data_IF_577191615759
#
_entry.id   IF_577191615759
#
_cell.length_a   1.000
_cell.length_b   1.000
_cell.length_c   1.000
_cell.angle_alpha   90.00
_cell.angle_beta   90.00
_cell.angle_gamma   90.00
#
_symmetry.space_group_name_H-M   'P 1'
#
loop_
_entity.id
_entity.type
_entity.pdbx_description
1 polymer ?
#
# COMPACT_ATOMS: atom_id res chain seq x y z
N UNK A 1 4.50 -15.06 -6.02
CA UNK A 1 6.03 -15.14 -5.87
C UNK A 1 7.41 -14.41 -5.04
N UNK A 2 6.62 -13.88 -4.16
CA UNK A 2 7.87 -13.90 -2.82
C UNK A 2 8.41 -15.10 -2.30
N UNK A 3 7.61 -16.02 -2.25
CA UNK A 3 8.14 -17.58 -1.58
C UNK A 3 9.28 -18.47 -2.03
N UNK A 4 8.76 -17.80 -3.64
CA UNK A 4 9.64 -18.86 -4.29
C UNK A 4 10.97 -17.98 -4.52
N UNK A 5 10.88 -16.62 -4.65
CA UNK A 5 12.15 -16.34 -4.59
C UNK A 5 13.37 -16.28 -2.74
N UNK A 6 12.61 -16.69 -1.86
CA UNK A 6 12.49 -16.70 -0.59
C UNK A 6 13.30 -17.99 -0.81
N UNK A 7 12.68 -19.23 -0.76
CA UNK A 7 13.17 -20.67 -1.18
C UNK A 7 15.00 -20.89 -2.01
N UNK A 8 14.90 -19.94 -3.32
CA UNK A 8 16.19 -20.02 -4.25
C UNK A 8 16.84 -19.04 -3.30
N UNK A 9 16.69 -17.99 -2.24
CA UNK A 9 17.81 -17.49 -1.57
C UNK A 9 18.24 -18.51 -0.35
N UNK A 10 17.13 -19.17 0.13
CA UNK A 10 17.94 -20.35 1.17
C UNK A 10 18.42 -21.23 0.34
N UNK A 11 18.11 -21.98 -0.45
CA UNK A 11 18.98 -22.56 -1.31
C UNK A 11 20.19 -22.71 -1.93
N UNK A 12 20.59 -21.11 -1.71
CA UNK A 12 22.26 -20.98 -1.82
C UNK A 12 22.95 -20.75 -0.49
N UNK A 13 22.69 -21.26 0.50
CA UNK A 13 23.01 -21.35 2.12
C UNK A 13 23.58 -19.93 2.00
N UNK A 14 22.32 -18.46 1.95
CA UNK A 14 22.85 -17.10 2.68
C UNK A 14 22.32 -16.90 3.99
N UNK A 15 23.12 -16.51 4.66
CA UNK A 15 23.73 -16.92 6.16
C UNK A 15 22.32 -15.41 6.86
N UNK A 16 21.64 -15.04 6.02
CA UNK A 16 20.50 -13.87 6.64
C UNK A 16 19.66 -14.03 5.54
N UNK A 17 18.10 -13.80 6.38
CA UNK A 17 16.69 -14.04 5.51
C UNK A 17 16.69 -12.49 5.51
N UNK A 18 16.12 -11.70 4.63
CA UNK A 18 15.78 -10.74 3.89
C UNK A 18 14.60 -10.31 4.73
N UNK A 19 14.77 -9.23 5.64
CA UNK A 19 13.52 -8.86 6.41
C UNK A 19 12.46 -8.21 5.95
N UNK A 20 12.91 -7.66 4.58
CA UNK A 20 11.54 -6.91 3.86
C UNK A 20 11.69 -7.59 2.46
N UNK A 21 10.47 -6.86 2.09
CA UNK A 21 10.37 -7.58 0.43
C UNK A 21 11.17 -7.04 -0.59
N UNK A 22 11.87 -5.69 -0.37
CA UNK A 22 12.62 -4.77 -1.10
C UNK A 22 14.06 -5.68 -1.01
N UNK A 23 14.73 -5.95 -0.07
CA UNK A 23 15.82 -6.81 0.85
C UNK A 23 16.03 -8.13 -0.30
N UNK A 24 14.83 -8.86 -0.30
CA UNK A 24 14.84 -9.94 -0.83
C UNK A 24 14.36 -10.16 -2.24
N UNK A 25 14.13 -8.80 -2.94
CA UNK A 25 14.54 -8.75 -4.26
C UNK A 25 15.98 -8.16 -4.67
N UNK A 26 16.60 -7.38 -3.67
CA UNK A 26 17.83 -7.04 -3.89
C UNK A 26 18.47 -7.99 -3.94
N UNK A 27 19.02 -9.02 -2.63
CA UNK A 27 19.70 -10.37 -2.28
C UNK A 27 19.12 -10.69 -3.69
N UNK A 28 17.95 -11.34 -4.24
CA UNK A 28 18.07 -12.45 -5.57
C UNK A 28 17.96 -11.83 -6.88
N UNK A 29 18.41 -10.36 -6.95
CA UNK A 29 19.16 -9.50 -8.04
C UNK A 29 20.69 -9.82 -8.29
N UNK A 30 21.05 -9.88 -6.71
CA UNK A 30 22.54 -10.04 -6.85
C UNK A 30 22.99 -11.16 -6.96
N UNK A 31 22.55 -12.51 -6.59
CA UNK A 31 22.10 -13.89 -7.19
C UNK A 31 22.46 -14.30 -8.36
N UNK A 32 21.47 -13.83 -8.78
CA UNK A 32 20.59 -13.89 -10.62
C UNK A 32 21.41 -13.34 -11.29
N UNK A 33 21.65 -12.11 -10.80
CA UNK A 33 23.01 -11.18 -11.94
C UNK A 33 24.44 -11.92 -11.55
N UNK A 34 24.53 -12.69 -10.56
CA UNK A 34 25.88 -13.57 -10.91
C UNK A 34 27.00 -13.08 -9.73
N UNK A 35 26.75 -12.15 -8.89
CA UNK A 35 27.20 -11.54 -7.89
C UNK A 35 28.36 -12.43 -6.92
N UNK A 36 27.81 -14.06 -6.75
CA UNK A 36 28.44 -14.67 -5.55
C UNK A 36 28.57 -15.72 -6.47
N UNK A 37 28.55 -16.30 -7.86
CA UNK A 37 29.36 -16.73 -9.02
C UNK A 37 30.77 -16.20 -9.12
N UNK A 38 31.19 -15.18 -8.66
CA UNK A 38 32.43 -14.67 -8.75
C UNK A 38 33.50 -14.91 -7.96
N UNK A 39 34.42 -16.09 -8.65
CA UNK A 39 35.82 -16.21 -7.81
C UNK A 39 36.51 -14.39 -7.99
N UNK A 40 37.29 -14.63 -7.10
CA UNK A 40 37.69 -12.99 -6.57
C UNK A 40 38.31 -12.51 -7.90
N UNK A 41 38.12 -12.63 -9.01
CA UNK A 41 39.09 -11.42 -9.94
C UNK A 41 38.38 -10.46 -10.46
N UNK A 42 39.14 -9.07 -10.51
CA UNK A 42 38.14 -7.80 -10.67
C UNK A 42 37.60 -7.58 -12.51
N UNK A 43 38.02 -8.93 -12.87
CA UNK A 43 37.18 -8.86 -14.22
C UNK A 43 35.64 -8.97 -14.15
N UNK A 44 35.74 -10.30 -13.43
CA UNK A 44 34.31 -10.58 -12.76
C UNK A 44 33.38 -9.82 -12.51
N UNK A 45 34.11 -8.37 -11.03
CA UNK A 45 32.83 -7.49 -11.01
C UNK A 45 32.39 -6.48 -11.74
N UNK A 46 33.35 -5.58 -12.99
CA UNK A 46 33.46 -5.16 -13.78
C UNK A 46 32.02 -5.93 -14.47
N UNK A 47 31.88 -7.41 -15.11
CA UNK A 47 31.06 -7.87 -16.18
C UNK A 47 29.43 -7.47 -15.40
N UNK A 48 29.61 -7.68 -13.60
CA UNK A 48 28.47 -7.98 -12.96
C UNK A 48 27.58 -6.27 -12.94
N UNK A 49 28.46 -5.69 -13.08
CA UNK A 49 28.40 -4.01 -13.11
C UNK A 49 27.94 -3.54 -14.13
N UNK A 50 28.67 -3.66 -15.21
CA UNK A 50 27.50 -3.97 -16.59
C UNK A 50 26.64 -4.11 -17.12
N UNK A 51 26.15 -5.64 -16.81
CA UNK A 51 24.94 -6.69 -16.41
C UNK A 51 23.32 -6.01 -15.98
N UNK A 52 24.23 -5.28 -14.02
CA UNK A 52 23.13 -4.71 -13.33
C UNK A 52 22.94 -3.28 -13.95
N UNK A 53 23.61 -2.63 -14.58
CA UNK A 53 23.30 -1.28 -14.86
C UNK A 53 22.96 -1.28 -16.42
N UNK A 54 22.70 -2.39 -17.43
CA UNK A 54 21.83 -2.29 -18.16
C UNK A 54 21.01 -2.89 -17.98
N UNK A 55 20.92 -3.94 -17.10
CA UNK A 55 19.11 -4.54 -16.77
C UNK A 55 18.30 -3.54 -16.15
N UNK A 56 18.88 -2.06 -15.32
CA UNK A 56 18.47 -1.39 -15.09
C UNK A 56 18.33 0.16 -16.33
N UNK A 57 18.54 0.00 -17.63
CA UNK A 57 18.29 0.60 -18.42
C UNK A 57 17.43 -0.21 -19.38
N UNK A 58 17.24 -1.60 -19.74
CA UNK A 58 16.23 -2.04 -20.11
C UNK A 58 14.81 -1.61 -19.48
N UNK A 59 15.01 -2.06 -18.10
CA UNK A 59 13.74 -1.88 -17.34
C UNK A 59 13.05 -0.28 -17.38
N UNK A 60 14.20 0.61 -17.42
CA UNK A 60 13.59 1.92 -17.52
C UNK A 60 12.94 2.09 -19.34
N UNK A 61 13.62 1.59 -20.02
CA UNK A 61 13.11 1.59 -21.23
C UNK A 61 11.52 1.08 -21.35
N UNK A 62 11.45 0.05 -20.80
CA UNK A 62 10.47 -0.69 -20.84
C UNK A 62 9.43 -0.12 -19.67
N UNK A 63 9.29 0.39 -18.81
CA UNK A 63 8.72 1.11 -17.89
C UNK A 63 8.29 2.48 -18.19
N UNK A 64 8.73 3.42 -19.01
CA UNK A 64 8.80 4.65 -19.12
C UNK A 64 8.08 4.60 -20.94
N UNK A 65 8.17 3.23 -21.31
CA UNK A 65 7.19 3.25 -22.77
C UNK A 65 6.29 2.34 -22.77
N UNK A 66 6.32 1.84 -21.73
CA UNK A 66 4.80 0.85 -21.43
C UNK A 66 5.04 -0.64 -22.65
N UNK A 67 6.09 -1.20 -22.46
CA UNK A 67 6.91 -1.76 -23.40
C UNK A 67 7.20 -3.48 -22.41
N UNK A 68 5.87 -4.34 -23.53
CA UNK A 68 6.75 -5.67 -22.59
C UNK A 68 7.64 -6.90 -23.15
N UNK A 69 8.06 -6.31 -24.46
CA UNK A 69 9.11 -6.96 -24.40
C UNK A 69 10.28 -5.43 -25.54
N UNK A 70 11.38 -5.94 -25.67
CA UNK A 70 12.35 -5.01 -26.36
C UNK A 70 13.13 -5.78 -27.50
N UNK A 71 13.46 -5.36 -28.25
CA UNK A 71 14.98 -6.18 -29.02
C UNK A 71 15.79 -6.66 -28.68
N UNK A 72 16.35 -7.87 -29.08
CA UNK A 72 17.63 -8.16 -28.33
C UNK A 72 18.62 -7.31 -29.08
N UNK A 73 18.62 -7.09 -30.06
CA UNK A 73 19.59 -5.99 -30.37
C UNK A 73 20.00 -4.49 -29.91
N UNK A 74 18.59 -4.39 -29.35
CA UNK A 74 18.51 -3.02 -28.29
C UNK A 74 19.53 -3.23 -27.42
N UNK A 75 19.10 -4.34 -26.44
CA UNK A 75 20.02 -4.89 -25.29
C UNK A 75 21.49 -5.02 -25.90
N UNK A 76 22.06 -5.62 -26.49
CA UNK A 76 23.54 -5.17 -27.35
C UNK A 76 24.19 -4.27 -26.76
N UNK A 77 23.35 -3.49 -27.61
CA UNK A 77 23.48 -1.93 -27.94
C UNK A 77 23.33 -0.95 -26.64
N UNK A 78 22.32 -1.21 -25.99
CA UNK A 78 22.62 -0.64 -24.31
C UNK A 78 24.41 -1.17 -23.77
N UNK A 79 24.48 -2.57 -23.68
CA UNK A 79 25.41 -3.11 -23.69
C UNK A 79 26.79 -2.33 -23.73
N UNK A 80 27.16 -2.17 -25.67
CA UNK A 80 27.85 -1.48 -25.71
C UNK A 80 27.86 -0.05 -25.58
N UNK A 81 26.94 0.84 -25.61
CA UNK A 81 27.28 1.88 -25.28
C UNK A 81 27.54 2.32 -23.85
N UNK A 82 27.33 1.37 -22.66
CA UNK A 82 27.74 1.21 -21.53
C UNK A 82 29.21 0.89 -21.26
N UNK A 83 29.38 0.34 -22.04
CA UNK A 83 30.81 -0.05 -21.78
C UNK A 83 32.15 0.88 -22.34
N UNK A 84 31.45 1.41 -23.80
CA UNK A 84 32.51 2.58 -24.60
C UNK A 84 32.29 3.83 -23.67
N UNK A 85 31.20 4.18 -23.12
CA UNK A 85 30.92 5.14 -22.52
C UNK A 85 31.64 5.15 -20.87
N UNK A 86 31.95 4.02 -20.79
CA UNK A 86 33.07 4.44 -19.37
C UNK A 86 34.27 3.73 -19.48
N UNK A 87 34.83 3.22 -21.20
CA UNK A 87 36.35 2.93 -21.47
C UNK A 87 36.53 1.42 -20.76
N UNK A 88 35.43 0.47 -20.45
CA UNK A 88 35.39 -0.84 -19.91
C UNK A 88 36.52 -1.81 -20.74
N UNK A 89 37.11 -2.43 -20.07
CA UNK A 89 37.87 -3.46 -21.13
C UNK A 89 37.73 -4.72 -20.98
N UNK A 90 35.99 -4.97 -21.13
CA UNK A 90 34.82 -5.90 -21.13
C UNK A 90 34.59 -6.27 -22.41
N UNK A 91 34.65 -7.25 -22.89
CA UNK A 91 34.18 -7.98 -23.77
C UNK A 91 32.61 -8.24 -24.05
N UNK A 92 32.09 -7.03 -24.87
CA UNK A 92 30.40 -6.80 -25.02
C UNK A 92 29.51 -7.90 -25.08
N UNK A 93 30.21 -9.02 -26.46
CA UNK A 93 29.80 -10.37 -26.71
C UNK A 93 29.58 -11.22 -25.80
N UNK A 94 30.71 -11.46 -25.11
CA UNK A 94 30.76 -12.40 -23.63
C UNK A 94 29.72 -11.82 -22.69
N UNK A 95 29.42 -10.35 -22.54
CA UNK A 95 28.64 -9.69 -21.44
C UNK A 95 27.16 -10.05 -21.92
N UNK A 96 26.85 -9.18 -23.36
CA UNK A 96 25.19 -9.40 -23.29
C UNK A 96 25.20 -11.18 -23.56
N UNK A 97 25.49 -11.85 -23.84
CA UNK A 97 25.12 -13.28 -24.16
C UNK A 97 25.13 -13.79 -22.61
N UNK A 98 26.03 -13.67 -21.78
CA UNK A 98 25.99 -13.88 -20.30
C UNK A 98 24.73 -13.39 -19.60
N UNK A 99 24.32 -12.34 -19.79
CA UNK A 99 23.46 -11.06 -19.43
C UNK A 99 21.54 -12.04 -20.03
N UNK A 100 21.49 -12.36 -21.72
CA UNK A 100 20.38 -12.58 -21.96
C UNK A 100 20.15 -13.93 -21.87
N UNK A 101 21.71 -14.90 -20.89
CA UNK A 101 21.39 -15.80 -20.64
C UNK A 101 20.69 -16.50 -19.44
N UNK A 102 20.67 -15.40 -18.86
CA UNK A 102 20.12 -15.52 -17.38
C UNK A 102 18.66 -15.79 -17.49
N UNK A 103 17.94 -16.67 -17.56
CA UNK A 103 16.48 -17.26 -18.23
C UNK A 103 15.76 -17.13 -16.56
N UNK A 104 16.34 -16.82 -15.58
CA UNK A 104 15.94 -16.55 -14.15
C UNK A 104 14.73 -15.02 -14.24
N UNK A 105 15.68 -15.06 -14.82
CA UNK A 105 15.09 -12.83 -14.94
C UNK A 105 14.59 -12.00 -16.06
N UNK A 106 15.22 -13.13 -17.54
CA UNK A 106 15.02 -13.10 -18.49
C UNK A 106 14.23 -14.23 -19.51
N UNK A 107 13.59 -13.63 -20.09
CA UNK A 107 12.90 -15.11 -21.18
C UNK A 107 13.01 -14.12 -22.44
N UNK A 108 14.43 -14.62 -23.55
CA UNK A 108 14.41 -14.23 -24.72
C UNK A 108 13.53 -15.02 -25.45
N UNK A 109 12.51 -14.85 -26.60
CA UNK A 109 11.89 -15.60 -27.91
C UNK A 109 13.03 -15.91 -28.82
N UNK A 110 12.84 -17.15 -28.73
CA UNK A 110 13.44 -17.67 -29.98
C UNK A 110 13.01 -16.92 -31.30
N UNK A 111 11.56 -16.62 -31.39
CA UNK A 111 10.89 -16.55 -32.71
C UNK A 111 11.17 -15.00 -33.37
N UNK A 112 11.24 -14.30 -32.52
CA UNK A 112 11.62 -12.47 -32.69
C UNK A 112 12.67 -12.05 -31.85
N UNK A 113 13.39 -12.74 -31.43
CA UNK A 113 14.29 -12.50 -30.85
C UNK A 113 14.19 -11.57 -29.99
N UNK A 114 13.13 -10.87 -29.35
CA UNK A 114 12.93 -10.21 -27.93
C UNK A 114 12.94 -10.47 -26.61
N UNK A 115 13.40 -9.22 -26.06
CA UNK A 115 13.70 -10.01 -24.27
C UNK A 115 12.47 -9.10 -23.60
N UNK A 116 12.10 -9.94 -22.58
CA UNK A 116 11.27 -9.92 -21.93
C UNK A 116 11.38 -10.16 -20.48
N UNK A 117 11.40 -9.25 -19.27
CA UNK A 117 11.63 -10.06 -17.87
C UNK A 117 10.21 -10.57 -17.72
N UNK A 118 10.82 -12.04 -16.99
CA UNK A 118 9.86 -13.03 -16.59
C UNK A 118 8.58 -12.31 -15.63
N UNK A 119 8.67 -11.67 -15.01
CA UNK A 119 7.97 -11.03 -14.30
C UNK A 119 8.31 -9.23 -13.86
N UNK A 120 6.86 -8.71 -14.22
CA UNK A 120 6.62 -7.39 -13.97
C UNK A 120 7.69 -6.65 -12.83
N UNK A 121 7.05 -7.15 -11.62
CA UNK A 121 7.98 -6.30 -10.32
C UNK A 121 9.89 -6.35 -10.83
N UNK A 122 10.35 -7.90 -11.12
CA UNK A 122 12.03 -7.66 -11.08
C UNK A 122 12.03 -6.10 -12.28
N UNK A 123 10.96 -5.78 -13.33
CA UNK A 123 11.27 -4.76 -13.90
C UNK A 123 11.26 -2.69 -12.98
N UNK A 124 10.05 -3.39 -12.52
CA UNK A 124 10.09 -2.46 -11.24
C UNK A 124 10.93 -2.08 -9.86
N UNK A 125 11.33 -3.29 -9.49
CA UNK A 125 12.54 -3.10 -8.86
C UNK A 125 13.97 -2.52 -9.49
N UNK A 126 14.40 -3.09 -10.82
CA UNK A 126 15.36 -2.32 -11.60
C UNK A 126 15.25 -1.33 -11.79
N UNK A 127 14.05 -1.00 -11.92
CA UNK A 127 13.79 0.49 -12.68
C UNK A 127 14.04 1.54 -11.13
N UNK A 128 13.21 0.96 -9.83
CA UNK A 128 13.42 2.11 -8.98
C UNK A 128 14.79 1.94 -8.40
N UNK A 129 15.76 0.85 -8.55
CA UNK A 129 17.60 1.10 -8.22
C UNK A 129 17.62 2.09 -9.00
N UNK A 130 17.52 1.99 -10.34
CA UNK A 130 17.84 3.11 -11.07
C UNK A 130 17.79 4.31 -10.67
N UNK A 131 16.60 4.51 -10.45
CA UNK A 131 16.27 6.09 -9.91
C UNK A 131 16.79 6.41 -8.73
N UNK A 132 16.71 5.64 -7.52
CA UNK A 132 17.78 5.79 -6.54
C UNK A 132 19.32 5.80 -7.03
N UNK A 133 19.71 5.36 -7.93
CA UNK A 133 20.99 5.77 -8.04
C UNK A 133 21.41 7.10 -8.65
N UNK A 134 20.67 7.65 -9.68
CA UNK A 134 20.23 8.66 -10.10
C UNK A 134 20.13 10.06 -8.82
N UNK A 135 19.53 9.38 -7.95
CA UNK A 135 18.94 10.21 -7.06
C UNK A 135 17.53 11.15 -6.96
N UNK A 136 17.14 11.39 -8.28
CA UNK A 136 16.40 11.97 -8.51
C UNK A 136 14.85 11.47 -9.32
N UNK A 137 13.66 11.68 -8.50
CA UNK A 137 12.24 10.93 -8.65
C UNK A 137 11.67 12.17 -8.53
N UNK A 138 10.52 12.36 -8.69
CA UNK A 138 9.00 13.09 -8.40
C UNK A 138 8.35 12.59 -7.36
N UNK A 139 7.94 13.24 -6.86
CA UNK A 139 6.85 12.57 -5.96
C UNK A 139 5.38 13.67 -6.16
N UNK A 140 4.57 12.67 -7.30
CA UNK A 140 3.43 13.30 -7.20
C UNK A 140 2.22 12.38 -7.60
N UNK A 141 1.36 12.75 -8.13
CA UNK A 141 0.13 11.42 -8.45
C UNK A 141 0.19 10.68 -8.95
N UNK A 142 1.19 10.39 -9.91
CA UNK A 142 1.76 9.05 -10.57
C UNK A 142 1.77 8.10 -9.08
N UNK A 143 2.35 8.17 -7.96
CA UNK A 143 3.17 7.51 -6.96
C UNK A 143 1.51 6.48 -6.69
N UNK A 144 0.24 6.49 -6.98
CA UNK A 144 -0.22 6.51 -6.77
C UNK A 144 -1.60 5.49 -7.68
N UNK A 145 -0.62 5.71 -8.87
CA UNK A 145 -1.47 5.28 -9.92
C UNK A 145 -0.86 3.44 -9.79
N UNK A 146 -1.87 2.56 -10.28
CA UNK A 146 -1.93 0.67 -9.68
C UNK A 146 -0.04 0.45 -11.21
N UNK A 147 0.18 1.12 -11.95
CA UNK A 147 1.02 1.14 -13.07
C UNK A 147 2.33 1.35 -12.40
N UNK A 148 2.37 2.46 -11.14
CA UNK A 148 3.60 2.84 -10.54
C UNK A 148 4.07 2.12 -9.22
N UNK A 149 2.55 2.62 -8.82
CA UNK A 149 2.81 2.00 -7.42
C UNK A 149 4.14 1.17 -6.49
N UNK A 150 4.19 -0.28 -7.31
CA UNK A 150 5.16 -1.05 -6.47
C UNK A 150 6.49 -0.55 -7.25
N UNK A 151 7.00 0.20 -7.84
CA UNK A 151 8.37 0.82 -8.43
C UNK A 151 8.43 1.97 -7.21
N UNK A 152 7.56 2.95 -7.06
CA UNK A 152 7.70 3.72 -5.85
C UNK A 152 7.87 2.83 -4.35
N UNK A 153 7.04 1.58 -4.11
CA UNK A 153 7.18 1.00 -3.08
C UNK A 153 8.66 0.20 -3.08
N UNK A 154 9.54 0.20 -4.05
CA UNK A 154 10.43 0.06 -3.97
C UNK A 154 11.54 0.89 -3.92
N UNK A 155 11.51 1.82 -4.39
CA UNK A 155 12.37 3.48 -3.85
C UNK A 155 12.22 3.39 -2.77
N UNK A 156 11.14 3.69 -1.82
CA UNK A 156 10.96 3.72 -0.51
C UNK A 156 11.41 2.65 0.52
N UNK A 157 11.55 1.22 -0.37
CA UNK A 157 11.96 0.41 0.76
C UNK A 157 13.42 0.05 0.24
N UNK A 158 14.29 0.39 -0.71
CA UNK A 158 15.73 0.91 -1.35
C UNK A 158 16.22 1.37 -0.49
N UNK A 159 15.88 3.17 -0.03
CA UNK A 159 15.55 4.19 0.67
C UNK A 159 16.24 3.63 2.43
N UNK A 160 14.49 2.98 2.80
CA UNK A 160 14.20 2.75 3.89
C UNK A 160 14.14 3.83 5.65
N UNK A 161 15.28 4.83 5.10
CA UNK A 161 15.13 6.13 5.73
C UNK A 161 14.55 7.14 4.60
N UNK A 162 13.76 7.78 4.76
CA UNK A 162 13.17 8.42 3.90
C UNK A 162 11.69 9.88 4.34
N UNK A 163 12.52 10.48 5.48
CA UNK A 163 11.49 11.32 6.12
C UNK A 163 10.76 12.43 5.11
N UNK A 164 11.86 13.22 4.42
CA UNK A 164 11.47 14.09 3.32
C UNK A 164 10.55 13.15 2.17
N UNK A 165 11.01 12.13 1.88
CA UNK A 165 9.71 11.52 0.46
C UNK A 165 8.30 11.37 1.65
N UNK A 166 8.70 11.19 2.49
CA UNK A 166 7.52 10.73 2.86
C UNK A 166 6.18 11.90 3.57
N UNK A 167 7.32 13.15 3.74
CA UNK A 167 6.17 14.59 3.69
C UNK A 167 6.04 15.21 2.10
N UNK A 168 6.71 14.39 1.18
CA UNK A 168 6.29 15.10 -0.11
C UNK A 168 4.70 14.21 -0.45
N UNK A 169 5.12 12.68 -0.37
CA UNK A 169 3.93 11.52 -0.17
C UNK A 169 2.61 12.02 0.20
N UNK A 170 2.83 12.80 1.83
CA UNK A 170 1.64 13.41 2.59
C UNK A 170 0.79 14.43 1.39
N UNK A 171 1.74 15.33 0.97
CA UNK A 171 1.30 16.42 0.23
C UNK A 171 0.64 15.94 -1.21
N UNK A 172 0.84 14.73 -1.99
CA UNK A 172 0.07 14.46 -2.98
C UNK A 172 -1.74 14.77 -2.94
N UNK A 173 -2.21 15.58 -4.03
CA UNK A 173 -3.79 15.62 -3.81
C UNK A 173 -4.07 14.60 -5.39
N UNK A 174 -5.43 13.75 -5.08
CA UNK A 174 -5.57 13.10 -6.08
C UNK A 174 -7.12 13.65 -5.76
N UNK A 175 -7.40 14.30 -7.27
CA UNK A 175 -8.69 14.62 -7.93
C UNK A 175 -10.12 14.16 -7.28
N UNK A 176 -9.78 12.68 -8.18
CA UNK A 176 -10.75 11.85 -8.15
C UNK A 176 -10.76 11.07 -6.35
N UNK A 177 -12.35 10.62 -5.63
CA UNK A 177 -12.28 9.53 -5.03
C UNK A 177 -11.53 8.50 -5.06
N UNK A 178 -11.69 7.63 -6.34
CA UNK A 178 -11.60 6.40 -6.04
C UNK A 178 -10.17 6.39 -6.31
N UNK A 179 -9.19 7.23 -6.77
CA UNK A 179 -7.97 7.85 -6.54
C UNK A 179 -7.23 7.95 -4.77
N UNK A 180 -8.24 8.50 -4.24
CA UNK A 180 -8.21 8.91 -2.78
C UNK A 180 -8.34 7.47 -1.74
N UNK A 181 -9.07 6.54 -2.29
CA UNK A 181 -9.10 5.48 -1.66
C UNK A 181 -7.90 4.72 -2.28
N UNK A 182 -7.69 4.40 -3.44
CA UNK A 182 -5.83 3.67 -3.68
C UNK A 182 -5.01 4.58 -2.98
N UNK A 183 -5.03 5.71 -2.40
CA UNK A 183 -3.92 6.37 -1.65
C UNK A 183 -3.88 5.95 -0.15
N UNK A 184 -5.31 5.72 0.39
CA UNK A 184 -5.64 5.26 1.42
C UNK A 184 -5.55 3.82 2.01
N UNK A 185 -5.68 2.89 0.64
CA UNK A 185 -4.76 1.59 0.72
C UNK A 185 -3.26 1.75 0.58
N UNK A 186 -2.64 2.34 -0.64
CA UNK A 186 -1.21 1.84 -0.50
C UNK A 186 -0.35 2.76 -0.09
N UNK A 187 -0.87 3.39 1.06
CA UNK A 187 0.09 4.66 2.02
C UNK A 187 0.88 4.34 3.35
N UNK A 188 0.24 3.04 3.63
CA UNK A 188 0.65 2.15 4.71
C UNK A 188 1.84 1.43 4.35
N UNK A 189 1.76 1.26 2.79
CA UNK A 189 2.84 0.27 1.83
C UNK A 189 4.17 1.23 1.93
N UNK A 190 3.89 2.33 1.45
CA UNK A 190 5.41 3.21 1.59
C UNK A 190 5.54 3.31 3.10
N UNK A 191 5.16 3.51 3.83
CA UNK A 191 5.62 3.98 5.65
C UNK A 191 6.36 2.58 5.96
N UNK A 192 5.47 1.59 5.42
CA UNK A 192 6.10 0.38 5.79
C UNK A 192 7.94 -0.25 5.15
N UNK A 193 7.58 0.18 4.00
CA UNK A 193 9.07 0.28 3.03
C UNK A 193 10.09 1.06 3.67
N UNK A 194 9.82 2.26 4.32
CA UNK A 194 10.42 3.29 4.55
C UNK A 194 10.53 3.32 6.00
N UNK A 195 10.70 1.56 6.86
CA UNK A 195 10.61 1.67 8.18
C UNK A 195 11.65 2.27 9.40
N UNK A 196 12.63 2.50 8.60
CA UNK A 196 14.31 3.08 9.40
C UNK A 196 13.82 4.38 9.42
N UNK A 197 12.63 5.35 8.59
CA UNK A 197 12.31 6.53 8.92
C UNK A 197 12.02 6.87 10.58
N UNK A 198 12.62 8.21 11.16
CA UNK A 198 12.06 8.64 12.19
C UNK A 198 10.54 8.26 12.64
N UNK A 199 10.42 7.71 13.67
CA UNK A 199 8.92 7.58 13.81
C UNK A 199 7.73 8.48 13.92
N UNK A 200 8.28 9.48 14.16
CA UNK A 200 7.57 10.86 14.62
C UNK A 200 6.83 11.25 13.49
N UNK A 201 7.52 10.61 12.21
CA UNK A 201 7.39 11.60 11.10
C UNK A 201 5.90 10.36 10.68
N UNK A 202 6.43 9.26 10.42
CA UNK A 202 5.49 7.59 10.01
C UNK A 202 4.08 8.28 11.42
N UNK A 203 4.10 8.44 12.28
CA UNK A 203 2.84 9.30 13.07
C UNK A 203 1.99 10.24 12.46
N UNK A 204 2.79 11.17 12.10
CA UNK A 204 2.48 12.61 11.65
C UNK A 204 1.56 11.82 10.13
N UNK A 205 2.42 11.09 9.27
CA UNK A 205 1.93 10.97 7.85
C UNK A 205 0.27 9.44 8.12
N UNK A 206 0.47 9.10 9.11
CA UNK A 206 -0.69 7.87 9.54
C UNK A 206 -1.45 8.97 9.95
N UNK A 207 -1.69 10.01 10.90
CA UNK A 207 -2.87 10.79 11.25
C UNK A 207 -3.16 11.63 10.03
N UNK A 208 -2.34 11.52 9.22
CA UNK A 208 -3.11 12.44 8.18
C UNK A 208 -3.58 11.31 7.32
N UNK A 209 -3.26 10.16 7.08
CA UNK A 209 -4.34 9.41 6.60
C UNK A 209 -5.45 8.67 6.78
N UNK A 210 -5.12 8.85 8.25
CA UNK A 210 -7.35 8.72 8.91
C UNK A 210 -8.12 9.91 8.45
N UNK A 211 -7.51 10.99 8.98
CA UNK A 211 -8.11 11.55 8.87
C UNK A 211 -8.83 12.15 7.08
N UNK A 212 -7.73 12.08 6.39
CA UNK A 212 -8.08 11.67 4.46
C UNK A 212 -9.02 10.62 4.66
N UNK A 213 -8.99 9.73 5.29
CA UNK A 213 -10.03 8.78 5.05
C UNK A 213 -11.29 8.98 5.67
N UNK A 214 -11.43 9.84 6.55
CA UNK A 214 -12.99 10.29 7.42
C UNK A 214 -13.05 11.30 6.44
N UNK A 215 -12.03 12.21 6.12
CA UNK A 215 -13.03 13.48 5.12
C UNK A 215 -13.93 12.53 4.02
N UNK A 216 -13.04 12.03 2.94
CA UNK A 216 -13.53 10.99 1.88
C UNK A 216 -15.01 9.95 2.41
N UNK A 217 -15.24 9.51 3.46
CA UNK A 217 -16.22 9.16 3.40
C UNK A 217 -17.35 10.61 3.97
N UNK A 218 -17.15 11.08 4.50
CA UNK A 218 -17.99 12.88 5.13
C UNK A 218 -18.53 12.95 3.31
N UNK A 219 -17.31 13.54 2.56
CA UNK A 219 -17.70 13.69 1.22
C UNK A 219 -18.87 13.28 0.57
N UNK A 220 -18.38 11.48 0.39
CA UNK A 220 -19.26 10.88 -0.47
C UNK A 220 -20.70 10.84 0.17
N UNK A 221 -21.04 10.96 1.75
CA UNK A 221 -22.25 10.51 2.29
C UNK A 221 -22.82 11.87 2.23
N UNK A 222 -22.16 12.73 1.59
CA UNK A 222 -22.84 14.15 1.32
C UNK A 222 -23.12 14.57 0.13
N UNK A 223 -22.69 13.55 -0.54
CA UNK A 223 -22.75 14.46 -2.62
C UNK A 223 -23.39 13.25 -3.02
N UNK A 224 -24.66 12.84 -3.41
CA UNK A 224 -25.41 11.99 -4.51
C UNK A 224 -24.83 11.61 -5.63
N UNK A 225 -23.67 12.90 -6.61
CA UNK A 225 -23.20 12.56 -7.56
C UNK A 225 -21.65 11.79 -7.58
N UNK A 226 -21.50 11.30 -6.09
CA UNK A 226 -19.97 10.66 -6.11
C UNK A 226 -20.23 9.34 -6.51
N UNK A 227 -19.24 8.76 -7.48
CA UNK A 227 -18.69 7.27 -7.50
C UNK A 227 -18.81 6.01 -7.15
N UNK A 228 -19.08 6.90 -5.25
CA UNK A 228 -19.10 6.30 -4.26
C UNK A 228 -20.32 5.72 -3.74
N UNK A 229 -21.55 7.14 -4.39
CA UNK A 229 -22.49 7.24 -3.93
C UNK A 229 -23.58 5.76 -4.43
N UNK A 230 -23.16 4.63 -5.03
CA UNK A 230 -23.45 3.90 -5.79
C UNK A 230 -23.60 2.45 -4.43
N UNK A 231 -23.09 2.70 -3.60
CA UNK A 231 -23.04 2.17 -2.40
C UNK A 231 -23.95 2.68 -1.09
N UNK A 232 -24.31 1.83 0.01
CA UNK A 232 -25.07 2.16 0.88
C UNK A 232 -24.22 2.98 2.10
N UNK A 233 -24.64 3.33 3.13
CA UNK A 233 -23.91 3.70 3.84
C UNK A 233 -22.94 2.92 4.46
N UNK A 234 -23.58 2.02 4.95
CA UNK A 234 -22.93 1.09 5.82
C UNK A 234 -21.88 0.19 4.94
N UNK A 235 -22.31 -0.38 4.05
CA UNK A 235 -21.13 -0.89 2.44
C UNK A 235 -19.92 0.42 2.59
N UNK A 236 -20.47 1.38 2.15
CA UNK A 236 -18.85 2.18 1.92
C UNK A 236 -18.34 2.69 3.41
N UNK A 237 -18.59 2.12 4.76
CA UNK A 237 -18.25 2.36 5.61
C UNK A 237 -17.18 1.33 5.92
N UNK A 238 -17.82 -0.04 5.71
CA UNK A 238 -17.42 -1.12 5.79
C UNK A 238 -16.01 -1.30 5.03
N UNK A 239 -15.77 -0.80 3.55
CA UNK A 239 -15.01 -1.20 2.16
C UNK A 239 -13.78 -0.21 2.93
N UNK A 240 -14.28 1.17 3.53
CA UNK A 240 -13.31 2.06 4.24
C UNK A 240 -12.36 1.31 5.27
N UNK A 241 -13.01 0.87 6.43
CA UNK A 241 -13.06 0.59 7.46
C UNK A 241 -11.48 -1.09 7.22
N UNK A 242 -12.35 -1.75 6.52
CA UNK A 242 -11.20 -3.00 5.89
C UNK A 242 -10.08 -2.53 4.81
N UNK A 243 -10.53 -1.63 4.22
CA UNK A 243 -8.89 -1.09 3.56
C UNK A 243 -7.84 -0.51 4.74
N UNK A 244 -8.76 0.36 5.93
CA UNK A 244 -7.69 0.53 7.07
C UNK A 244 -7.46 -0.41 7.91
N UNK A 245 -8.26 -1.29 8.51
CA UNK A 245 -7.29 -2.09 8.84
C UNK A 245 -6.15 -3.21 8.06
N UNK A 246 -6.97 -3.92 6.92
CA UNK A 246 -5.86 -4.45 6.16
C UNK A 246 -4.38 -3.30 5.66
N UNK A 247 -4.28 -2.15 5.59
CA UNK A 247 -3.54 -0.82 5.51
C UNK A 247 -2.66 -1.03 6.83
N UNK A 248 -3.17 -0.53 7.71
CA UNK A 248 -2.62 0.09 9.21
C UNK A 248 -2.63 -0.87 10.33
N UNK A 249 -3.26 -2.33 9.87
CA UNK A 249 -3.61 -3.16 11.27
C UNK A 249 -2.45 -4.00 11.65
N UNK A 250 -0.80 -3.70 11.52
CA UNK A 250 0.01 -3.99 11.98
C UNK A 250 0.94 -3.63 12.76
N UNK A 251 1.23 -4.88 14.15
CA UNK A 251 2.16 -4.22 15.39
C UNK A 251 3.07 -2.87 15.08
N UNK A 252 3.78 -3.28 14.03
CA UNK A 252 4.56 -1.64 13.51
C UNK A 252 3.84 -0.20 13.50
N UNK A 253 2.21 -0.31 13.25
CA UNK A 253 1.67 1.38 13.45
C UNK A 253 0.88 0.98 15.25
N UNK A 254 0.50 0.44 15.70
CA UNK A 254 0.55 0.56 17.42
C UNK A 254 0.45 1.35 17.71
N UNK A 255 1.85 1.83 18.34
CA UNK A 255 2.03 2.88 19.01
C UNK A 255 1.53 4.51 18.49
N UNK A 256 1.56 4.84 17.23
CA UNK A 256 1.22 5.72 16.61
C UNK A 256 -0.61 5.66 16.49
N UNK A 257 -1.02 4.46 16.03
CA UNK A 257 -2.19 4.65 16.70
C UNK A 257 -2.92 4.66 18.18
N UNK A 258 -2.22 4.40 19.24
CA UNK A 258 -2.47 4.45 20.28
C UNK A 258 -2.73 6.51 20.83
N UNK A 259 -1.28 6.89 20.12
CA UNK A 259 -1.14 8.63 20.01
C UNK A 259 -2.43 9.22 19.82
N UNK A 260 -2.50 8.68 18.31
CA UNK A 260 -3.96 9.43 17.71
C UNK A 260 -4.94 9.35 18.67
N UNK A 261 -5.14 8.21 19.36
CA UNK A 261 -6.49 7.52 19.96
C UNK A 261 -6.44 8.90 21.04
N UNK A 262 -5.29 9.05 21.91
CA UNK A 262 -5.19 9.89 22.87
C UNK A 262 -5.38 11.44 22.37
N UNK A 263 -4.89 12.00 21.31
CA UNK A 263 -5.26 12.96 20.56
C UNK A 263 -6.65 13.98 20.67
N UNK A 264 -7.21 12.00 19.78
CA UNK A 264 -8.58 12.40 19.39
C UNK A 264 -9.79 12.51 20.86
N UNK A 265 -9.82 11.64 21.72
CA UNK A 265 -10.31 11.34 22.92
C UNK A 265 -10.04 12.81 23.85
N UNK A 266 -8.80 13.33 23.40
CA UNK A 266 -8.68 14.52 24.36
C UNK A 266 -8.85 16.40 23.62
N UNK A 267 -10.13 15.61 22.37
CA UNK A 267 -10.14 17.10 21.68
C UNK A 267 -11.22 17.37 22.21
N UNK A 268 -11.64 18.94 21.77
CA UNK A 268 -12.93 19.74 22.04
C UNK A 268 -14.06 19.43 21.38
N UNK A 269 -13.79 19.08 20.03
CA UNK A 269 -14.57 18.69 18.90
C UNK A 269 -14.38 17.55 18.58
N UNK A 270 -15.04 16.22 19.79
CA UNK A 270 -14.43 15.03 19.53
C UNK A 270 -15.96 14.12 18.60
N UNK A 271 -17.45 14.86 19.09
CA UNK A 271 -18.34 14.31 18.19
C UNK A 271 -17.85 14.39 16.59
N UNK A 272 -17.73 15.34 16.26
CA UNK A 272 -17.17 15.77 14.86
C UNK A 272 -16.14 14.81 14.53
N UNK A 273 -15.52 13.88 15.36
CA UNK A 273 -14.46 13.14 15.20
C UNK A 273 -14.76 11.83 15.54
N UNK A 274 -15.82 11.35 15.56
CA UNK A 274 -16.35 9.88 15.90
C UNK A 274 -15.73 8.88 14.79
N UNK A 275 -15.90 9.20 13.44
CA UNK A 275 -15.62 8.41 12.56
C UNK A 275 -13.70 8.13 12.80
N UNK A 276 -12.86 9.64 12.66
CA UNK A 276 -11.67 9.15 13.04
C UNK A 276 -11.21 8.32 14.01
N UNK A 277 -12.02 8.37 15.49
CA UNK A 277 -11.97 7.73 16.48
C UNK A 277 -12.59 6.06 16.01
N UNK A 278 -13.35 5.73 15.53
CA UNK A 278 -13.86 4.63 15.08
C UNK A 278 -12.77 3.94 14.08
N UNK A 279 -12.14 4.81 13.24
CA UNK A 279 -11.04 4.39 12.08
C UNK A 279 -9.93 3.63 12.93
N UNK A 280 -9.37 4.39 14.26
CA UNK A 280 -8.00 4.25 14.53
C UNK A 280 -8.29 3.24 15.38
N UNK A 281 -9.48 2.56 16.44
CA UNK A 281 -10.09 1.69 16.95
C UNK A 281 -10.17 0.32 15.83
N UNK A 282 -10.73 0.62 14.63
CA UNK A 282 -10.58 -0.91 14.11
C UNK A 282 -9.46 -1.15 13.72
N UNK A 283 -8.72 -0.32 13.22
CA UNK A 283 -7.07 -0.77 13.42
C UNK A 283 -6.30 -1.42 14.48
N UNK A 284 -6.68 -0.83 15.56
CA UNK A 284 -6.07 -1.34 16.57
C UNK A 284 -6.84 -2.36 17.05
N UNK A 285 -8.21 -2.66 16.67
CA UNK A 285 -8.34 -4.03 16.52
C UNK A 285 -7.82 -5.00 16.08
N UNK A 286 -7.75 -5.02 14.46
CA UNK A 286 -7.21 -5.77 13.55
C UNK A 286 -5.61 -5.78 13.58
N UNK A 287 -4.93 -4.84 14.43
CA UNK A 287 -3.70 -5.31 15.08
C UNK A 287 -3.97 -6.43 16.13
N UNK A 288 -5.13 -7.14 16.60
CA UNK A 288 -5.05 -7.67 18.03
C UNK A 288 -5.40 -7.21 19.35
N UNK A 289 -6.04 -5.91 19.02
CA UNK A 289 -6.03 -5.38 20.72
C UNK A 289 -7.47 -5.53 20.76
N UNK A 290 -8.19 -6.50 21.43
CA UNK A 290 -9.10 -6.55 22.03
C UNK A 290 -9.59 -5.75 23.23
N UNK A 291 -9.33 -4.35 23.37
CA UNK A 291 -9.90 -3.24 23.79
C UNK A 291 -9.92 -2.16 23.00
N UNK A 292 -9.68 -1.94 21.99
CA UNK A 292 -9.67 -1.16 20.92
C UNK A 292 -11.06 -0.28 21.61
N UNK A 293 -12.11 -0.50 21.64
CA UNK A 293 -13.52 0.25 21.87
C UNK A 293 -13.89 0.38 22.73
N UNK A 294 -13.46 -0.12 23.65
CA UNK A 294 -13.43 0.16 25.75
C UNK A 294 -13.91 1.46 25.85
N UNK A 295 -13.08 2.45 25.28
CA UNK A 295 -12.84 3.97 26.18
C UNK A 295 -14.01 4.40 25.47
N UNK A 296 -14.32 4.41 23.90
CA UNK A 296 -15.55 5.04 22.84
C UNK A 296 -16.69 4.22 23.62
N UNK A 297 -17.06 3.01 24.06
CA UNK A 297 -18.05 2.16 24.53
C UNK A 297 -18.51 3.17 25.89
N UNK A 298 -17.61 3.43 26.63
CA UNK A 298 -17.68 3.27 27.91
C UNK A 298 -18.16 5.14 27.96
N UNK A 299 -17.20 5.82 27.13
CA UNK A 299 -17.47 7.58 27.77
C UNK A 299 -18.57 7.39 26.42
N UNK A 300 -18.83 7.13 25.82
CA UNK A 300 -19.98 7.85 24.55
C UNK A 300 -20.89 6.92 23.95
N UNK A 301 -21.15 5.65 24.32
CA UNK A 301 -21.85 4.45 23.86
C UNK A 301 -23.66 4.93 23.39
N UNK A 302 -23.97 6.00 24.40
CA UNK A 302 -25.35 6.35 23.77
C UNK A 302 -25.38 7.49 22.61
N UNK A 303 -24.28 8.09 22.46
CA UNK A 303 -23.73 9.12 21.04
C UNK A 303 -23.02 8.69 20.34
N UNK A 304 -22.97 7.11 20.26
CA UNK A 304 -22.27 6.52 18.88
C UNK A 304 -23.30 6.86 17.67
N UNK A 305 -23.01 7.10 16.73
CA UNK A 305 -23.66 6.94 15.30
C UNK A 305 -23.72 6.34 14.76
N UNK A 306 -25.69 5.51 14.67
CA UNK A 306 -26.40 4.28 14.02
C UNK A 306 -25.19 3.49 13.28
N UNK A 307 -24.86 4.13 11.90
CA UNK A 307 -23.66 3.26 11.13
C UNK A 307 -22.32 2.68 11.76
N UNK A 308 -21.94 3.43 12.64
CA UNK A 308 -20.94 3.56 13.43
C UNK A 308 -20.62 2.53 14.87
N UNK A 309 -21.95 2.03 15.37
CA UNK A 309 -22.26 1.29 16.03
C UNK A 309 -22.87 -0.50 15.55
N UNK A 310 -22.94 -0.23 14.26
CA UNK A 310 -22.66 -1.31 13.20
C UNK A 310 -21.63 -1.77 13.00
N UNK A 311 -20.62 -0.87 12.17
CA UNK A 311 -19.24 -0.84 12.10
C UNK A 311 -18.57 -1.12 13.58
N UNK A 312 -18.76 -1.15 14.70
CA UNK A 312 -18.43 -1.64 15.89
C UNK A 312 -18.39 -3.24 16.36
N UNK A 313 -19.89 -3.27 16.11
CA UNK A 313 -20.31 -5.34 15.77
C UNK A 313 -19.41 -5.59 15.16
N UNK A 314 -19.42 -4.82 13.70
CA UNK A 314 -18.65 -6.14 12.06
C UNK A 314 -17.36 -6.42 12.71
N UNK A 315 -16.47 -5.45 13.46
CA UNK A 315 -15.37 -5.61 13.69
C UNK A 315 -15.46 -7.04 14.56
N UNK A 316 -16.13 -6.48 15.85
CA UNK A 316 -15.95 -7.56 17.01
C UNK A 316 -16.11 -9.24 16.02
N UNK A 317 -16.75 -9.71 15.32
CA UNK A 317 -17.38 -10.74 15.15
C UNK A 317 -15.92 -11.04 14.60
N UNK A 318 -15.16 -10.69 13.78
CA UNK A 318 -13.36 -11.13 13.43
C UNK A 318 -12.20 -10.76 14.21
N UNK A 319 -12.73 -10.55 15.45
CA UNK A 319 -11.33 -10.34 16.19
C UNK A 319 -11.99 -11.67 17.31
N UNK A 320 -10.40 -12.23 17.70
CA UNK A 320 -9.85 -13.11 18.78
C UNK A 320 -9.57 -12.18 19.97
N UNK A 321 -10.58 -12.32 20.94
CA UNK A 321 -10.49 -12.37 22.33
C UNK A 321 -11.12 -10.59 22.71
N UNK A 322 -12.52 -10.97 22.21
CA UNK A 322 -13.09 -9.25 22.75
C UNK A 322 -13.04 -8.91 23.87
N UNK A 323 -13.00 -7.76 24.70
CA UNK A 323 -13.54 -7.26 26.18
C UNK A 323 -14.73 -7.61 26.67
N UNK A 324 -15.18 -7.84 27.81
CA UNK A 324 -16.29 -7.50 28.53
C UNK A 324 -17.55 -6.76 28.29
N UNK A 325 -16.72 -5.14 28.17
CA UNK A 325 -17.29 -4.35 27.75
C UNK A 325 -17.42 -4.44 26.34
N UNK A 326 -17.24 -4.58 25.47
CA UNK A 326 -17.57 -4.87 24.17
C UNK A 326 -18.75 -5.85 24.15
N UNK A 327 -18.42 -6.79 24.75
CA UNK A 327 -19.14 -8.16 24.58
C UNK A 327 -20.79 -8.06 25.09
N UNK A 328 -20.70 -7.21 26.32
CA UNK A 328 -21.65 -6.71 26.92
C UNK A 328 -22.75 -5.60 25.69
N UNK A 329 -21.96 -4.76 25.55
CA UNK A 329 -22.20 -3.29 24.11
C UNK A 329 -23.02 -4.45 23.15
N UNK A 330 -22.50 -4.93 22.29
CA UNK A 330 -23.11 -6.20 21.31
C UNK A 330 -24.25 -7.19 21.83
N UNK A 331 -24.27 -7.41 23.40
CA UNK A 331 -25.65 -8.31 23.57
C UNK A 331 -26.52 -7.31 23.94
N UNK A 332 -26.60 -5.94 24.22
CA UNK A 332 -27.38 -4.70 24.33
C UNK A 332 -27.98 -4.05 23.25
N UNK A 333 -27.24 -4.03 22.15
CA UNK A 333 -27.25 -3.48 21.13
C UNK A 333 -28.44 -4.53 19.85
N UNK A 334 -28.23 -5.95 20.20
CA UNK A 334 -28.83 -7.14 19.74
C UNK A 334 -30.29 -7.17 20.19
N UNK A 335 -29.74 -7.08 21.70
CA UNK A 335 -31.33 -6.97 22.63
C UNK A 335 -32.52 -5.48 21.91
N UNK A 336 -31.63 -4.34 21.34
CA UNK A 336 -32.43 -3.03 21.28
C UNK A 336 -32.95 -3.37 19.71
N UNK A 337 -32.54 -4.22 19.02
CA UNK A 337 -32.36 -4.46 17.77
C UNK A 337 -34.10 -5.14 17.81
N UNK A 338 -33.74 -6.38 18.83
CA UNK A 338 -35.00 -7.07 18.65
C UNK A 338 -36.07 -6.41 19.28
N UNK A 339 -35.90 -5.68 20.31
CA UNK A 339 -37.07 -4.96 20.53
C UNK A 339 -37.72 -3.49 19.85
N UNK A 340 -37.02 -3.38 18.72
CA UNK A 340 -37.50 -2.17 18.25
C UNK A 340 -37.23 -2.21 16.67
N UNK A 341 -39.01 -3.14 16.09
CA UNK A 341 -38.72 -2.58 14.84
C UNK A 341 -38.90 -1.45 13.98
N UNK A 342 -39.13 -0.57 14.34
CA UNK A 342 -38.72 0.74 13.63
C UNK A 342 -36.87 0.87 13.32
N UNK A 343 -35.98 0.66 14.81
CA UNK A 343 -34.78 0.32 14.30
C UNK A 343 -34.33 -0.21 13.32
N UNK A 344 -34.88 -1.40 13.29
CA UNK A 344 -34.55 -2.66 12.49
C UNK A 344 -34.80 -1.85 11.38
N UNK A 345 -36.16 -1.39 10.63
CA UNK A 345 -36.21 -1.18 9.51
C UNK A 345 -35.20 0.15 9.23
N UNK A 346 -34.90 1.17 10.18
CA UNK A 346 -33.92 2.10 9.73
C UNK A 346 -32.45 1.56 9.19
N UNK A 347 -32.23 0.13 9.92
CA UNK A 347 -30.76 -0.38 9.87
C UNK A 347 -30.71 -1.17 8.73
N UNK A 348 -32.13 -1.51 8.41
CA UNK A 348 -31.90 -1.92 6.90
C UNK A 348 -31.85 -1.13 5.60
N UNK A 349 -32.45 -0.15 6.06
CA UNK A 349 -32.26 0.90 4.17
C UNK A 349 -30.92 1.56 5.13
N UNK A 350 -30.26 1.76 6.01
CA UNK A 350 -28.85 2.08 5.99
C UNK A 350 -27.95 0.98 5.02
N UNK A 351 -28.36 -0.17 5.16
CA UNK A 351 -27.80 -1.59 4.71
C UNK A 351 -28.28 -1.56 3.15
N UNK A 352 -29.39 -1.62 2.82
CA UNK A 352 -29.95 -1.50 1.52
C UNK A 352 -29.43 -0.46 0.49
N UNK A 353 -29.61 0.38 1.21
CA UNK A 353 -29.98 1.91 0.35
C UNK A 353 -28.97 3.31 0.00
N UNK A 354 -28.78 2.66 -1.48
CA UNK A 354 -27.62 3.29 -1.94
C UNK A 354 -27.58 4.75 -1.40
N UNK A 355 -26.51 5.65 -1.09
CA UNK A 355 -26.43 7.26 -0.65
C UNK A 355 -26.94 8.10 -2.03
N UNK A 356 -26.86 7.69 -3.03
CA UNK A 356 -27.19 8.52 -4.02
C UNK A 356 -29.30 8.35 -4.02
N UNK A 357 -30.08 7.66 -3.59
CA UNK A 357 -31.28 6.47 -3.77
C UNK A 357 -31.42 7.54 -2.62
N UNK A 358 -31.01 7.78 -1.22
CA UNK A 358 -31.53 7.84 0.06
C UNK A 358 -31.30 9.28 -0.36
N UNK A 359 -30.57 10.23 -1.11
CA UNK A 359 -30.52 11.66 -1.45
C UNK A 359 -31.66 12.26 -1.47
N UNK A 360 -31.63 11.16 -3.27
CA UNK A 360 -33.29 11.44 -4.08
C UNK A 360 -34.52 11.54 -3.41
N UNK A 361 -34.74 10.67 -2.30
CA UNK A 361 -36.10 10.30 -1.48
C UNK A 361 -35.88 11.62 -0.45
N UNK A 362 -34.72 12.68 -0.34
CA UNK A 362 -34.89 13.85 0.76
C UNK A 362 -35.04 15.07 -0.09
N UNK A 363 -34.88 15.31 -1.24
CA UNK A 363 -34.54 16.18 -2.26
C UNK A 363 -36.16 15.93 -2.44
N UNK A 364 -37.33 14.93 -3.21
CA UNK A 364 -38.09 15.04 -3.98
C UNK A 364 -39.40 14.84 -2.37
N UNK A 365 -39.01 14.52 -1.16
CA UNK A 365 -39.96 14.91 0.15
C UNK A 365 -40.20 16.01 0.66
N UNK A 366 -38.32 16.94 0.33
CA UNK A 366 -38.38 18.16 0.85
C UNK A 366 -39.41 19.34 -0.20
N UNK A 367 -39.72 18.99 -1.76
CA UNK A 367 -40.20 20.09 -2.36
C UNK A 367 -41.94 19.52 -2.37
N UNK A 368 -42.50 18.48 -1.83
CA UNK A 368 -43.83 18.13 -1.30
C UNK A 368 -43.94 18.67 -0.14
N UNK A 369 -43.42 19.30 0.54
CA UNK A 369 -43.82 20.28 2.41
C UNK A 369 -43.62 21.38 1.83
#
# INVERSE_FOLDING_TARGET
MSAILLAKILDENVQEIPSTMTELYSKYMELVLGRWDMSKSLQSQMEYDVILNVSIQVARMMIDNSLDRIAASEVRSMCENYIKGRNLKVDCNSVSKKMLGKRELYFVSPFDETVTFNHRTFAEYLYALGLERVGKFEIGDKVYDPYWTATYFFVFGLRRDAPELIEELDKVRLPNEIGRLFKINNHAGFLLAAYLTPYAVIQSSLKIAIGQAAALLREAYSNANSPLAEFSEIQLLCIITCTLCNAYGYDYFKPALYEISVDLYSSPDLKDRMLEIFFVNSALAASSDGKAFDTLISSYGPEIPLPLQVGIMAQAEGCVGNSGILDKYIRNFHKKLKGNPGLRLGLTELVETPISKKKAKMVSGAIQA
#
